data_IF_884757826246
#
_entry.id   IF_884757826246
#
_cell.length_a   1.000
_cell.length_b   1.000
_cell.length_c   1.000
_cell.angle_alpha   90.00
_cell.angle_beta   90.00
_cell.angle_gamma   90.00
#
_symmetry.space_group_name_H-M   'P 1'
#
loop_
_entity.id
_entity.type
_entity.pdbx_description
1 polymer ?
#
# COMPACT_ATOMS: atom_id res chain seq x y z
N UNK A 1 16.08 -14.26 -17.44
CA UNK A 1 15.17 -13.20 -17.94
C UNK A 1 15.16 -12.18 -16.65
N UNK A 2 14.88 -10.96 -16.29
CA UNK A 2 14.30 -10.36 -15.41
C UNK A 2 13.34 -9.98 -14.90
N UNK A 3 13.43 -9.67 -13.92
CA UNK A 3 12.41 -9.41 -12.55
C UNK A 3 11.12 -9.32 -13.51
N UNK A 4 10.84 -8.27 -14.19
CA UNK A 4 9.44 -7.91 -14.77
C UNK A 4 9.69 -9.06 -15.93
N UNK A 5 9.94 -9.69 -16.85
CA UNK A 5 9.95 -10.33 -17.56
C UNK A 5 9.41 -11.67 -17.14
N UNK A 6 9.95 -12.17 -15.90
CA UNK A 6 9.78 -13.50 -15.03
C UNK A 6 8.01 -13.52 -14.57
N UNK A 7 8.06 -12.00 -13.88
CA UNK A 7 6.82 -11.79 -13.21
C UNK A 7 5.77 -11.90 -14.74
N UNK A 8 5.10 -11.24 -15.49
CA UNK A 8 4.50 -11.28 -16.84
C UNK A 8 4.81 -12.22 -17.53
N UNK A 9 5.70 -13.19 -17.64
CA UNK A 9 5.30 -14.17 -18.18
C UNK A 9 4.48 -15.40 -17.38
N UNK A 10 4.90 -15.31 -15.70
CA UNK A 10 3.80 -16.28 -14.78
C UNK A 10 2.57 -15.70 -14.98
N UNK A 11 2.69 -14.15 -15.13
CA UNK A 11 0.95 -13.92 -15.11
C UNK A 11 0.19 -14.29 -16.38
N UNK A 12 0.91 -13.75 -18.12
CA UNK A 12 0.61 -14.76 -18.57
C UNK A 12 0.00 -16.31 -18.91
N UNK A 13 0.26 -16.92 -17.76
CA UNK A 13 0.09 -18.67 -18.12
C UNK A 13 1.21 -19.44 -18.71
N UNK A 14 2.62 -18.69 -18.52
CA UNK A 14 3.40 -19.03 -19.38
C UNK A 14 4.37 -19.50 -18.61
N UNK A 15 5.07 -20.73 -18.66
CA UNK A 15 6.50 -20.90 -18.23
C UNK A 15 7.24 -19.83 -17.97
N UNK A 16 8.07 -19.25 -16.58
CA UNK A 16 9.41 -18.07 -16.62
C UNK A 16 10.59 -19.26 -16.44
N UNK A 17 11.73 -18.64 -16.40
CA UNK A 17 13.00 -19.25 -16.28
C UNK A 17 12.64 -20.12 -14.71
N UNK A 18 12.27 -19.64 -14.15
CA UNK A 18 12.04 -20.07 -12.35
C UNK A 18 10.50 -18.66 -11.94
N UNK A 19 10.57 -19.79 -10.84
CA UNK A 19 9.09 -19.12 -10.06
C UNK A 19 9.27 -17.91 -9.51
N UNK A 20 8.40 -16.43 -9.75
CA UNK A 20 8.32 -15.40 -9.38
C UNK A 20 8.79 -15.55 -8.07
N UNK A 21 9.21 -14.85 -7.03
CA UNK A 21 9.42 -14.71 -5.64
C UNK A 21 9.26 -13.30 -5.28
N UNK A 22 7.93 -12.93 -4.81
CA UNK A 22 7.50 -11.85 -4.11
C UNK A 22 7.36 -11.62 -2.66
N UNK A 23 7.84 -10.45 -2.41
CA UNK A 23 8.07 -10.43 -0.36
C UNK A 23 7.41 -9.01 -0.77
N UNK A 24 6.20 -8.75 -0.03
CA UNK A 24 5.81 -7.73 0.25
C UNK A 24 6.07 -7.12 2.38
N UNK A 25 7.33 -6.76 1.69
CA UNK A 25 7.28 -6.02 3.29
C UNK A 25 6.60 -5.07 3.63
N UNK A 26 5.54 -4.55 3.33
CA UNK A 26 4.85 -3.18 4.21
C UNK A 26 5.68 -2.13 4.53
N UNK A 27 6.02 -2.33 5.78
CA UNK A 27 6.55 -1.33 7.20
C UNK A 27 7.80 -1.51 6.68
N UNK A 28 8.28 -2.82 6.47
CA UNK A 28 9.60 -3.08 7.12
C UNK A 28 10.76 -2.53 6.15
N UNK A 29 10.44 -1.32 5.34
CA UNK A 29 11.47 -0.39 4.77
C UNK A 29 11.69 0.69 6.28
N UNK A 30 10.75 1.05 6.56
CA UNK A 30 11.52 1.79 8.33
C UNK A 30 12.68 1.19 8.58
N UNK A 31 12.44 0.13 8.91
CA UNK A 31 13.59 -0.92 9.97
C UNK A 31 14.60 -0.28 9.21
N UNK A 32 14.81 -0.69 7.75
CA UNK A 32 16.02 -0.73 6.63
C UNK A 32 16.73 1.03 6.59
N UNK A 33 16.04 1.58 6.86
CA UNK A 33 16.11 3.18 6.95
C UNK A 33 16.49 3.58 8.56
N UNK A 34 16.38 2.95 9.30
CA UNK A 34 16.41 3.30 10.94
C UNK A 34 15.28 4.36 11.09
N UNK A 35 14.31 4.11 10.45
CA UNK A 35 13.24 5.19 10.67
C UNK A 35 11.84 4.74 11.73
N UNK A 36 11.58 5.29 12.42
CA UNK A 36 10.02 5.21 12.55
C UNK A 36 8.82 4.87 11.84
N UNK A 37 7.75 4.23 12.07
CA UNK A 37 6.82 3.44 10.92
C UNK A 37 5.96 4.96 10.43
N UNK A 38 5.56 5.88 11.69
CA UNK A 38 5.18 7.47 10.89
C UNK A 38 5.73 7.83 10.00
N UNK A 39 7.01 8.12 10.33
CA UNK A 39 8.18 9.07 9.67
C UNK A 39 8.04 7.91 7.95
N UNK A 40 8.32 6.93 7.88
CA UNK A 40 8.56 6.06 6.52
C UNK A 40 7.14 5.99 6.25
N UNK A 41 6.13 6.66 6.29
CA UNK A 41 4.51 6.22 5.71
C UNK A 41 4.56 8.03 5.48
N UNK A 42 5.29 8.94 5.95
CA UNK A 42 5.10 10.34 5.89
C UNK A 42 4.89 11.05 4.26
N UNK A 43 6.20 9.91 3.45
CA UNK A 43 6.87 11.02 2.57
C UNK A 43 6.91 9.53 1.76
N UNK A 44 6.93 10.10 0.00
CA UNK A 44 6.54 9.05 -0.87
C UNK A 44 7.96 8.19 -1.02
N UNK A 45 9.48 9.64 -1.07
CA UNK A 45 10.65 9.12 -0.96
C UNK A 45 11.50 8.13 0.05
N UNK A 46 10.34 8.21 0.79
CA UNK A 46 11.08 7.18 2.28
C UNK A 46 10.55 6.03 1.83
N UNK A 47 9.45 5.83 1.27
CA UNK A 47 8.74 4.24 1.05
C UNK A 47 9.63 3.87 -0.62
N UNK A 48 9.81 4.46 -0.96
CA UNK A 48 10.53 4.31 -2.66
C UNK A 48 12.34 4.10 -1.93
N UNK A 49 12.52 5.01 -0.90
CA UNK A 49 14.34 4.34 -0.86
C UNK A 49 13.83 3.15 0.12
N UNK A 50 12.99 2.58 0.90
CA UNK A 50 13.33 1.67 1.28
C UNK A 50 12.97 0.42 0.82
N UNK A 51 11.49 0.18 -0.09
CA UNK A 51 11.82 -0.50 -1.56
C UNK A 51 12.87 -0.72 -2.26
N UNK A 52 13.48 0.54 -2.73
CA UNK A 52 15.50 -0.19 -3.41
C UNK A 52 16.06 -0.80 -2.31
N UNK A 53 16.17 -0.27 -0.99
CA UNK A 53 17.26 -1.05 -0.57
C UNK A 53 16.55 -2.58 0.20
N UNK A 54 15.77 -2.60 0.18
CA UNK A 54 14.34 -3.81 0.43
C UNK A 54 14.88 -5.09 -1.20
N UNK A 55 14.86 -4.46 -2.31
CA UNK A 55 15.00 -5.25 -3.52
C UNK A 55 16.56 -5.67 -3.36
N UNK A 56 17.25 -4.50 -3.32
CA UNK A 56 19.25 -4.82 -3.28
C UNK A 56 19.43 -5.97 -2.27
N UNK A 57 18.64 -5.83 -0.80
CA UNK A 57 19.46 -6.86 0.41
C UNK A 57 18.54 -8.03 -0.04
N UNK A 58 17.29 -8.30 -0.91
CA UNK A 58 16.90 -9.68 -1.12
C UNK A 58 16.79 -9.91 -2.13
N UNK A 59 16.89 -9.39 -3.02
CA UNK A 59 16.47 -9.87 -4.86
C UNK A 59 15.31 -10.04 -5.32
N UNK A 60 14.32 -10.14 -4.31
CA UNK A 60 13.16 -10.29 -5.01
C UNK A 60 12.40 -9.74 -6.22
N UNK A 61 10.94 -10.27 -6.61
CA UNK A 61 10.94 -9.69 -8.19
C UNK A 61 10.37 -8.96 -8.26
N UNK A 62 9.62 -8.08 -7.30
CA UNK A 62 8.52 -7.07 -7.25
C UNK A 62 9.02 -5.62 -6.08
N UNK A 63 8.17 -4.87 -6.73
CA UNK A 63 8.67 -3.45 -5.63
C UNK A 63 6.97 -3.05 -5.35
N UNK A 64 6.72 -3.43 -4.22
CA UNK A 64 5.29 -3.06 -3.41
C UNK A 64 5.38 -1.51 -2.83
N UNK A 65 4.75 -0.56 -3.41
CA UNK A 65 4.94 0.72 -2.15
C UNK A 65 3.18 1.09 -2.23
N UNK A 66 3.26 -0.19 -1.10
CA UNK A 66 1.66 -0.07 -0.50
C UNK A 66 2.19 0.48 0.50
N UNK A 67 1.05 1.65 1.38
CA UNK A 67 1.87 2.02 2.23
C UNK A 67 0.92 1.07 3.62
N UNK A 68 -0.40 1.44 4.20
CA UNK A 68 -1.29 1.24 4.60
C UNK A 68 -2.44 0.65 4.42
N UNK A 69 -3.42 -0.59 5.02
CA UNK A 69 -4.61 -0.55 4.86
C UNK A 69 -5.84 0.53 5.01
N UNK A 70 -4.91 1.36 6.04
CA UNK A 70 -5.82 2.26 6.78
C UNK A 70 -5.86 3.77 5.81
N UNK A 71 -5.24 4.11 4.70
CA UNK A 71 -5.18 4.60 3.79
C UNK A 71 -5.95 5.53 3.29
N UNK A 72 -6.90 4.71 2.89
CA UNK A 72 -8.18 4.88 2.20
C UNK A 72 -9.20 5.03 3.37
N UNK A 73 -8.88 4.45 4.39
CA UNK A 73 -10.15 4.72 5.49
C UNK A 73 -9.98 6.23 5.73
N UNK A 74 -8.59 6.73 5.48
CA UNK A 74 -8.23 8.25 6.33
C UNK A 74 -8.79 9.68 5.28
N UNK A 75 -9.11 8.71 3.92
CA UNK A 75 -10.25 9.79 2.99
C UNK A 75 -11.36 10.02 3.48
N UNK A 76 -11.86 9.26 3.95
CA UNK A 76 -13.40 8.95 4.41
C UNK A 76 -13.27 9.67 5.72
N UNK A 77 -12.47 10.41 6.31
CA UNK A 77 -12.48 11.16 7.85
C UNK A 77 -11.74 10.42 9.20
N UNK A 78 -11.46 9.38 8.70
CA UNK A 78 -10.84 8.29 10.16
C UNK A 78 -10.07 8.60 10.22
N UNK A 79 -9.39 8.69 11.35
CA UNK A 79 -7.93 8.69 11.72
C UNK A 79 -6.73 7.39 11.39
N UNK A 80 -5.75 7.87 11.48
CA UNK A 80 -4.69 6.48 11.30
C UNK A 80 -4.26 6.63 12.72
N UNK A 81 -4.47 5.20 13.03
CA UNK A 81 -3.38 4.63 14.53
C UNK A 81 -1.79 4.16 14.16
N UNK A 82 -1.13 4.82 14.50
CA UNK A 82 0.52 4.11 14.40
C UNK A 82 0.80 3.78 15.20
N UNK A 83 1.99 2.80 15.21
CA UNK A 83 2.38 1.95 16.54
C UNK A 83 3.83 1.63 16.26
N UNK A 84 5.07 1.28 17.45
CA UNK A 84 6.23 1.22 17.20
C UNK A 84 6.46 -0.25 16.03
N UNK A 85 5.87 -0.98 16.69
CA UNK A 85 6.60 -1.70 16.08
C UNK A 85 5.05 -2.68 15.26
N UNK A 86 4.65 -2.15 14.32
CA UNK A 86 3.14 -2.75 13.83
C UNK A 86 2.82 -2.05 12.73
N UNK A 87 1.96 -2.57 11.55
CA UNK A 87 1.32 -1.63 10.67
C UNK A 87 0.46 -0.89 11.18
N UNK A 88 0.00 0.79 10.66
CA UNK A 88 -1.02 1.67 10.45
C UNK A 88 -1.72 0.62 10.97
N UNK A 89 -2.97 1.23 11.92
CA UNK A 89 -4.53 1.33 11.52
C UNK A 89 -5.34 2.05 11.41
N UNK A 90 -6.57 1.64 11.10
CA UNK A 90 -7.77 3.04 11.06
C UNK A 90 -8.15 2.80 12.85
N UNK A 91 -8.29 3.84 12.80
CA UNK A 91 -9.15 4.66 14.31
C UNK A 91 -10.55 4.02 14.15
N UNK A 92 -10.96 5.15 14.77
CA UNK A 92 -12.59 5.10 15.27
C UNK A 92 -13.59 4.64 13.97
N UNK A 93 -14.30 3.42 13.72
CA UNK A 93 -15.11 3.69 12.53
C UNK A 93 -15.84 5.49 12.52
N UNK A 94 -16.09 5.64 11.24
CA UNK A 94 -17.12 6.84 10.92
C UNK A 94 -18.17 7.07 10.52
N UNK A 95 -18.39 5.68 10.19
CA UNK A 95 -20.03 5.35 10.21
C UNK A 95 -20.69 4.54 11.46
N UNK A 96 -21.41 5.21 12.25
CA UNK A 96 -22.22 4.72 13.53
C UNK A 96 -23.49 4.60 13.41
N UNK A 97 -24.05 4.52 12.08
CA UNK A 97 -25.47 4.42 12.00
C UNK A 97 -25.86 4.22 10.96
N UNK A 98 -27.08 4.09 10.06
CA UNK A 98 -27.47 3.89 9.04
C UNK A 98 -27.78 5.25 8.19
N UNK A 99 -27.93 6.12 9.31
CA UNK A 99 -28.31 7.70 8.21
C UNK A 99 -26.97 7.92 7.90
N UNK A 100 -25.44 7.72 8.51
CA UNK A 100 -24.28 8.10 8.05
C UNK A 100 -24.04 7.56 6.76
N UNK A 101 -24.78 6.42 6.62
CA UNK A 101 -24.36 5.54 5.05
C UNK A 101 -25.16 6.49 4.00
N UNK A 102 -26.68 6.72 4.31
CA UNK A 102 -27.32 7.35 3.08
C UNK A 102 -26.70 8.89 2.97
N UNK A 103 -25.63 9.58 4.08
CA UNK A 103 -24.84 10.51 4.13
C UNK A 103 -23.33 10.74 3.46
N UNK A 104 -22.67 9.56 3.53
CA UNK A 104 -21.84 9.23 3.22
C UNK A 104 -21.33 10.01 1.95
N UNK A 105 -20.20 10.65 2.03
CA UNK A 105 -19.70 10.98 0.61
C UNK A 105 -18.71 10.65 0.17
N UNK A 106 -18.41 10.11 -1.48
CA UNK A 106 -17.19 9.28 -1.51
C UNK A 106 -15.83 10.52 -2.01
N UNK A 107 -15.28 10.12 -1.31
CA UNK A 107 -13.72 11.06 -1.28
C UNK A 107 -13.02 11.18 -3.24
N UNK A 108 -12.98 12.27 -3.02
CA UNK A 108 -12.25 12.22 -4.52
C UNK A 108 -10.46 11.94 -3.95
N UNK A 109 -10.31 11.19 -4.62
CA UNK A 109 -8.60 10.43 -4.02
C UNK A 109 -7.46 12.09 -4.64
N UNK A 110 -7.82 12.42 -5.50
CA UNK A 110 -6.85 13.75 -5.94
C UNK A 110 -7.14 14.94 -4.75
N UNK A 111 -7.79 14.61 -4.06
CA UNK A 111 -8.21 16.10 -2.84
C UNK A 111 -7.54 15.12 -1.19
N UNK A 112 -6.88 14.18 -1.54
CA UNK A 112 -6.20 13.68 -0.39
C UNK A 112 -4.37 13.62 -0.37
N UNK A 113 -4.03 14.29 0.39
CA UNK A 113 -2.44 14.24 0.44
C UNK A 113 -2.16 12.85 0.70
N UNK A 114 -2.62 12.00 1.14
CA UNK A 114 -1.73 10.57 1.58
C UNK A 114 -1.93 9.76 0.77
N UNK A 115 -2.98 10.46 0.42
CA UNK A 115 -3.67 9.21 -0.92
C UNK A 115 -2.36 9.71 -2.63
N UNK A 116 -2.47 10.88 -2.46
CA UNK A 116 -1.61 11.45 -3.04
C UNK A 116 0.19 11.02 -3.36
N UNK A 117 0.49 10.67 -1.82
CA UNK A 117 2.16 10.56 -1.82
C UNK A 117 2.38 8.85 -1.84
N UNK A 118 1.17 7.76 -1.55
CA UNK A 118 1.12 6.80 -2.57
C UNK A 118 0.91 6.55 -3.97
N UNK A 119 0.15 7.73 -4.62
CA UNK A 119 0.56 7.96 -5.91
C UNK A 119 1.67 8.21 -6.67
N UNK A 120 2.24 8.97 -6.06
CA UNK A 120 3.57 9.60 -6.18
C UNK A 120 4.78 8.47 -6.08
N UNK A 121 5.01 7.66 -4.86
CA UNK A 121 5.74 6.21 -4.79
C UNK A 121 5.63 5.39 -6.12
N UNK A 122 4.25 5.42 -6.24
CA UNK A 122 4.23 4.14 -7.87
C UNK A 122 5.06 5.16 -8.60
N UNK A 123 4.78 6.52 -8.80
CA UNK A 123 5.51 7.35 -10.68
C UNK A 123 6.68 7.26 -9.91
N UNK A 124 7.25 7.40 -8.95
CA UNK A 124 8.92 7.75 -8.84
C UNK A 124 9.71 6.48 -9.18
N UNK A 125 9.08 4.78 -8.43
CA UNK A 125 9.65 3.64 -8.68
C UNK A 125 9.18 3.03 -10.62
N UNK A 126 8.02 3.44 -10.66
CA UNK A 126 7.70 3.12 -12.36
C UNK A 126 8.86 3.92 -13.15
N UNK A 127 9.24 5.03 -12.82
CA UNK A 127 9.85 5.81 -13.91
C UNK A 127 11.55 5.22 -13.63
N UNK A 128 11.69 4.60 -12.29
CA UNK A 128 13.06 4.21 -12.56
C UNK A 128 13.41 2.81 -12.59
N UNK A 129 11.80 1.88 -12.60
CA UNK A 129 12.43 0.16 -12.54
C UNK A 129 11.16 -0.25 -13.45
N UNK A 130 10.60 0.55 -14.43
CA UNK A 130 9.85 0.15 -15.57
C UNK A 130 10.73 -0.45 -16.59
N UNK A 131 9.88 -1.84 -17.14
CA UNK A 131 10.32 -3.24 -17.78
C UNK A 131 11.84 -3.39 -17.18
N UNK A 132 12.19 -3.46 -15.43
CA UNK A 132 13.24 -4.38 -15.24
C UNK A 132 12.61 -5.01 -13.76
N UNK A 133 11.88 -4.39 -13.05
CA UNK A 133 11.32 -4.51 -11.91
C UNK A 133 9.70 -4.20 -11.58
N UNK A 134 8.89 -5.32 -11.92
CA UNK A 134 7.24 -4.77 -11.79
C UNK A 134 7.15 -3.99 -10.46
N UNK A 135 6.37 -2.76 -10.50
CA UNK A 135 5.75 -2.09 -9.19
C UNK A 135 4.54 -2.67 -9.18
N UNK A 136 4.08 -3.17 -7.88
CA UNK A 136 3.01 -3.44 -7.82
C UNK A 136 2.49 -3.02 -6.34
N UNK A 137 1.37 -2.47 -6.74
CA UNK A 137 0.14 -1.92 -5.69
C UNK A 137 -0.78 -2.21 -5.24
N UNK A 138 -1.48 -2.15 -4.41
CA UNK A 138 -2.77 -2.41 -3.69
C UNK A 138 -3.62 -1.31 -2.96
N UNK A 139 -5.07 -1.65 -3.57
CA UNK A 139 -5.96 -0.61 -2.81
C UNK A 139 -6.56 -1.30 -2.21
N UNK A 140 -7.72 -0.81 -1.02
CA UNK A 140 -8.12 -1.46 -0.13
C UNK A 140 -9.61 -2.09 -0.55
N UNK A 141 -10.12 -3.51 -0.92
CA UNK A 141 -10.98 -3.74 -1.84
C UNK A 141 -12.52 -3.26 -1.43
N UNK A 142 -13.56 -3.30 -1.97
CA UNK A 142 -14.79 -2.96 -1.93
C UNK A 142 -16.00 -3.49 -0.74
N UNK A 143 -15.49 -4.90 -0.66
CA UNK A 143 -15.70 -6.17 1.22
C UNK A 143 -14.95 -5.18 2.09
N UNK A 144 -13.63 -5.02 1.95
CA UNK A 144 -12.74 -4.48 2.89
C UNK A 144 -12.92 -3.39 3.57
N UNK A 145 -13.15 -2.00 2.56
CA UNK A 145 -13.51 -0.41 3.08
C UNK A 145 -14.62 -0.56 3.67
N UNK A 146 -15.74 -1.23 3.30
CA UNK A 146 -16.94 -0.91 4.41
C UNK A 146 -16.57 -1.09 6.16
N UNK A 147 -16.18 -2.38 6.24
CA UNK A 147 -16.31 -3.09 7.18
C UNK A 147 -14.77 -2.20 8.25
N UNK A 148 -14.13 -1.57 7.53
CA UNK A 148 -12.88 -0.92 8.26
C UNK A 148 -13.65 0.67 8.84
N UNK A 149 -14.51 1.18 7.92
CA UNK A 149 -15.72 2.25 7.77
C UNK A 149 -16.83 2.30 9.06
N UNK A 150 -16.99 1.21 9.06
CA UNK A 150 -18.64 0.63 10.08
C UNK A 150 -18.08 -0.06 11.35
N UNK A 151 -17.08 -0.80 10.75
CA UNK A 151 -16.52 -2.33 12.02
C UNK A 151 -17.06 -3.29 11.51
N UNK A 152 -16.73 -4.66 12.10
CA UNK A 152 -17.38 -5.48 11.51
C UNK A 152 -18.47 -6.35 12.17
N UNK A 153 -19.00 -5.51 13.15
CA UNK A 153 -19.81 -6.31 13.98
C UNK A 153 -21.61 -5.87 13.20
N UNK A 154 -21.20 -4.71 12.59
CA UNK A 154 -22.03 -3.76 12.01
C UNK A 154 -22.23 -4.33 10.40
N UNK A 155 -21.32 -4.35 10.10
CA UNK A 155 -21.26 -5.15 8.49
C UNK A 155 -21.77 -5.97 8.01
N UNK A 156 -21.63 -7.14 9.05
CA UNK A 156 -22.07 -8.71 8.67
C UNK A 156 -23.86 -8.39 9.50
#
# INVERSE_FOLDING_TARGET
MNSYERVMTALSHKQPDRVPFFLCFTFYGAKELGMDIRKYFSKAEHVVEGQKRLLDKFGHDCLYPFFHAALEAHAFGQDIEFYEDGPPNAGRPVIRGRKDIFELKTPDPADNEKLLEAVKAVELLSREFRKKTPVISAVIGPYSLPVMLMGLNKWL
#
